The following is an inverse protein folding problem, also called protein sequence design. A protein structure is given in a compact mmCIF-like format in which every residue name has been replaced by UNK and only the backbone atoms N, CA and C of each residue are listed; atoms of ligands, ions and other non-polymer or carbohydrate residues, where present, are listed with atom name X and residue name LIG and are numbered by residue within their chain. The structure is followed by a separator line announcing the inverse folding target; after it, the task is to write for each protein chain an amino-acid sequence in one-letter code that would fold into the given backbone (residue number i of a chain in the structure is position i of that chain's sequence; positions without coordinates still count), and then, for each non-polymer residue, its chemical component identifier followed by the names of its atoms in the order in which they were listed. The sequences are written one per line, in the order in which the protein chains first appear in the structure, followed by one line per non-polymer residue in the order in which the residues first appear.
data_IF_793023757209
#
_entry.id   IF_793023757209
#
_cell.length_a   1.000
_cell.length_b   1.000
_cell.length_c   1.000
_cell.angle_alpha   90.00
_cell.angle_beta   90.00
_cell.angle_gamma   90.00
#
_symmetry.space_group_name_H-M   'P 1'
#
loop_
_entity.id
_entity.type
_entity.pdbx_description
1 polymer ?
#
# COMPACT_ATOMS: atom_id res chain seq x y z
N UNK A 1 50.63 -0.33 -19.22
CA UNK A 1 50.71 -2.08 -18.82
C UNK A 1 50.06 -2.52 -20.06
N UNK A 2 50.39 -3.25 -20.61
CA UNK A 2 49.34 -3.92 -21.77
C UNK A 2 48.71 -4.71 -21.58
N UNK A 3 47.50 -4.91 -21.61
CA UNK A 3 46.54 -5.98 -21.07
C UNK A 3 46.80 -7.30 -22.06
N UNK A 4 46.56 -8.39 -21.50
CA UNK A 4 47.44 -9.50 -21.88
C UNK A 4 45.96 -9.72 -23.31
N UNK A 5 46.34 -9.50 -24.74
CA UNK A 5 45.98 -9.85 -25.45
C UNK A 5 46.09 -11.79 -25.77
N UNK A 6 44.63 -12.21 -26.07
CA UNK A 6 44.95 -13.49 -26.38
C UNK A 6 44.11 -13.36 -27.49
N UNK A 7 44.79 -14.15 -28.66
CA UNK A 7 44.33 -14.32 -30.05
C UNK A 7 43.34 -15.64 -30.12
N UNK A 8 42.36 -15.94 -30.76
CA UNK A 8 41.01 -17.11 -30.50
C UNK A 8 40.48 -17.29 -31.50
N UNK A 9 39.86 -18.72 -31.69
CA UNK A 9 39.15 -18.84 -32.95
C UNK A 9 37.89 -18.03 -32.77
N UNK A 10 37.07 -17.71 -34.24
CA UNK A 10 36.18 -16.54 -33.99
C UNK A 10 34.75 -17.65 -33.19
N UNK A 11 34.50 -18.94 -33.44
CA UNK A 11 33.50 -19.57 -32.53
C UNK A 11 33.85 -19.67 -31.20
N UNK A 12 35.06 -19.48 -30.47
CA UNK A 12 35.37 -19.36 -29.24
C UNK A 12 35.09 -17.59 -28.83
N UNK A 13 35.63 -16.89 -29.52
CA UNK A 13 35.24 -15.62 -29.41
C UNK A 13 33.70 -15.05 -29.42
N UNK A 14 32.99 -15.52 -30.04
CA UNK A 14 31.18 -15.18 -30.39
C UNK A 14 31.05 -15.81 -28.90
N UNK A 15 31.55 -16.57 -28.28
CA UNK A 15 31.46 -17.35 -26.87
C UNK A 15 31.47 -16.82 -25.74
N UNK A 16 32.90 -16.89 -26.11
CA UNK A 16 33.05 -15.50 -24.70
C UNK A 16 33.06 -13.91 -24.63
N UNK A 17 32.23 -13.26 -26.04
CA UNK A 17 32.10 -12.35 -25.67
C UNK A 17 30.70 -11.61 -26.02
N UNK A 18 30.00 -13.21 -25.72
CA UNK A 18 28.27 -13.22 -25.79
C UNK A 18 27.61 -12.73 -27.16
N UNK A 19 28.31 -13.24 -27.85
CA UNK A 19 27.54 -12.38 -29.46
C UNK A 19 27.32 -13.50 -30.16
N UNK A 20 26.18 -13.39 -31.42
CA UNK A 20 26.49 -14.48 -32.38
C UNK A 20 27.34 -14.18 -33.47
N UNK A 21 27.91 -15.80 -34.00
CA UNK A 21 28.51 -15.48 -35.09
C UNK A 21 28.50 -14.23 -36.22
N UNK A 22 27.18 -14.35 -36.47
CA UNK A 22 26.94 -13.17 -37.51
C UNK A 22 27.10 -11.84 -37.16
N UNK A 23 26.69 -11.94 -36.04
CA UNK A 23 27.09 -10.19 -35.41
C UNK A 23 28.89 -9.88 -35.08
N UNK A 24 29.86 -10.65 -34.94
CA UNK A 24 30.75 -10.83 -34.81
C UNK A 24 31.40 -10.14 -36.56
N UNK A 25 31.10 -11.27 -37.26
CA UNK A 25 31.54 -11.34 -38.67
C UNK A 25 31.13 -10.32 -39.04
N UNK A 26 30.20 -8.99 -38.65
CA UNK A 26 30.00 -7.84 -39.17
C UNK A 26 30.82 -6.97 -38.46
N UNK A 27 30.92 -7.20 -36.79
CA UNK A 27 32.33 -6.51 -36.57
C UNK A 27 33.40 -6.26 -37.39
N UNK A 28 33.87 -7.82 -37.40
CA UNK A 28 35.11 -8.09 -38.30
C UNK A 28 34.96 -7.24 -39.89
N UNK A 29 34.08 -7.15 -40.39
CA UNK A 29 33.84 -6.34 -42.06
C UNK A 29 33.77 -5.19 -41.78
N UNK A 30 33.42 -4.56 -40.53
CA UNK A 30 33.88 -3.03 -40.29
C UNK A 30 34.80 -2.67 -39.35
N UNK A 31 35.95 -3.57 -39.42
CA UNK A 31 37.29 -3.41 -38.82
C UNK A 31 37.25 -2.92 -37.50
N UNK A 32 35.73 -3.71 -36.80
CA UNK A 32 35.99 -3.24 -35.36
C UNK A 32 36.15 -3.99 -34.15
N UNK A 33 37.35 -4.83 -34.97
CA UNK A 33 38.11 -5.91 -34.18
C UNK A 33 39.02 -6.29 -34.88
N UNK A 34 40.26 -6.63 -33.86
CA UNK A 34 41.36 -7.03 -34.52
C UNK A 34 41.37 -8.80 -34.91
N UNK A 35 42.00 -9.19 -36.09
CA UNK A 35 41.48 -10.18 -36.63
C UNK A 35 43.28 -11.17 -37.57
N UNK A 36 43.40 -12.34 -37.48
CA UNK A 36 44.27 -12.77 -37.67
C UNK A 36 43.94 -14.12 -38.26
N UNK A 37 44.55 -13.56 -39.86
CA UNK A 37 44.10 -14.71 -41.08
C UNK A 37 45.54 -15.81 -40.92
N UNK A 38 45.34 -17.28 -40.82
CA UNK A 38 46.47 -17.96 -41.05
C UNK A 38 45.81 -19.00 -41.91
N UNK A 39 46.13 -18.98 -43.18
CA UNK A 39 45.45 -19.97 -44.46
C UNK A 39 43.92 -20.06 -44.36
N UNK A 40 43.34 -21.08 -44.02
CA UNK A 40 42.04 -21.01 -43.75
C UNK A 40 41.28 -20.75 -42.81
N UNK A 41 42.05 -20.54 -41.60
CA UNK A 41 41.64 -20.27 -40.57
C UNK A 41 41.99 -18.91 -40.08
N UNK A 42 40.51 -18.56 -39.25
CA UNK A 42 40.22 -16.57 -38.40
C UNK A 42 40.64 -16.56 -37.28
N UNK A 43 41.21 -15.92 -36.62
CA UNK A 43 41.26 -15.70 -35.57
C UNK A 43 41.27 -14.33 -34.94
N UNK A 44 40.41 -13.97 -33.76
CA UNK A 44 39.94 -12.68 -33.85
C UNK A 44 40.68 -12.63 -32.23
N UNK A 45 41.27 -11.14 -32.25
CA UNK A 45 41.79 -10.85 -30.79
C UNK A 45 40.36 -10.58 -29.74
N UNK A 46 40.69 -11.34 -28.66
CA UNK A 46 39.53 -10.95 -27.50
C UNK A 46 39.95 -10.03 -26.31
N UNK A 47 40.58 -8.87 -26.13
CA UNK A 47 40.11 -8.46 -25.04
C UNK A 47 39.31 -9.37 -24.18
N UNK A 48 40.52 -9.76 -23.30
CA UNK A 48 40.03 -10.96 -22.36
C UNK A 48 39.26 -10.12 -20.86
N UNK A 49 37.95 -10.21 -20.56
CA UNK A 49 37.89 -9.78 -19.27
C UNK A 49 38.80 -10.37 -17.99
N UNK A 50 39.18 -9.22 -17.25
CA UNK A 50 39.79 -9.52 -16.19
C UNK A 50 39.14 -10.42 -15.35
N UNK A 51 40.01 -11.95 -15.54
CA UNK A 51 40.44 -13.17 -14.66
C UNK A 51 40.03 -12.44 -13.69
N UNK A 52 38.78 -12.05 -12.66
CA UNK A 52 38.32 -12.14 -11.36
C UNK A 52 38.85 -14.06 -10.51
N UNK A 53 40.00 -13.64 -10.22
CA UNK A 53 40.49 -14.79 -9.40
C UNK A 53 38.58 -15.09 -8.57
N UNK A 54 39.22 -17.03 -8.26
CA UNK A 54 38.10 -17.73 -7.92
C UNK A 54 37.91 -16.45 -6.27
N UNK A 55 38.76 -16.31 -5.18
CA UNK A 55 38.80 -15.48 -4.30
C UNK A 55 38.21 -14.07 -4.54
N UNK A 56 38.04 -13.15 -5.32
CA UNK A 56 37.43 -11.64 -5.74
C UNK A 56 35.97 -12.08 -5.96
N UNK A 57 35.33 -13.62 -7.11
CA UNK A 57 34.00 -13.95 -7.38
C UNK A 57 33.56 -14.25 -6.03
N UNK A 58 34.26 -15.32 -4.85
CA UNK A 58 33.70 -15.70 -3.61
C UNK A 58 33.71 -14.14 -2.56
N UNK A 59 34.46 -13.15 -2.15
CA UNK A 59 34.36 -11.83 -1.88
C UNK A 59 33.08 -11.18 -1.97
N UNK A 60 32.75 -11.08 -3.76
CA UNK A 60 31.42 -10.44 -4.14
C UNK A 60 30.01 -11.44 -3.99
N UNK A 61 29.93 -12.52 -4.13
CA UNK A 61 29.57 -13.03 -3.65
C UNK A 61 28.97 -13.19 -2.11
N UNK A 62 29.77 -13.25 -1.46
CA UNK A 62 29.80 -12.83 -0.24
C UNK A 62 29.09 -11.32 0.40
N UNK A 63 29.38 -10.34 -0.30
CA UNK A 63 29.06 -8.93 -0.23
C UNK A 63 27.70 -9.02 -0.43
N UNK A 64 27.69 -9.56 -1.79
CA UNK A 64 25.85 -9.72 -2.45
C UNK A 64 25.06 -10.28 -1.01
N UNK A 65 25.26 -11.30 -0.53
CA UNK A 65 24.78 -12.22 0.83
C UNK A 65 24.38 -11.27 1.76
N UNK A 66 25.71 -10.89 2.19
CA UNK A 66 25.32 -9.95 2.99
C UNK A 66 24.51 -8.49 3.25
N UNK A 67 24.77 -7.96 1.98
CA UNK A 67 23.66 -6.61 1.61
C UNK A 67 22.15 -7.65 0.98
N UNK A 68 21.99 -8.49 1.01
CA UNK A 68 20.53 -9.37 0.98
C UNK A 68 20.28 -9.76 2.48
N UNK A 69 21.18 -9.80 3.47
CA UNK A 69 20.85 -10.24 4.84
C UNK A 69 20.07 -8.84 5.24
N UNK A 70 21.59 -7.81 5.02
CA UNK A 70 20.70 -6.42 5.94
C UNK A 70 19.40 -6.01 5.45
N UNK A 71 19.16 -6.57 4.01
CA UNK A 71 17.58 -5.95 3.21
C UNK A 71 16.72 -6.65 3.70
N UNK A 72 16.93 -7.47 4.08
CA UNK A 72 15.96 -8.46 4.73
C UNK A 72 15.78 -8.43 6.06
N UNK A 73 16.86 -7.93 7.10
CA UNK A 73 16.55 -7.18 8.50
C UNK A 73 15.61 -6.10 8.83
N UNK A 74 15.90 -5.28 7.21
CA UNK A 74 15.03 -4.66 7.48
C UNK A 74 13.77 -4.17 7.11
N UNK A 75 13.29 -5.23 5.97
CA UNK A 75 12.40 -5.60 5.54
C UNK A 75 11.55 -6.08 6.71
N UNK A 76 12.05 -7.23 7.49
CA UNK A 76 11.63 -7.67 8.84
C UNK A 76 10.82 -7.12 10.44
N UNK A 77 11.77 -5.93 10.10
CA UNK A 77 11.85 -4.57 10.77
C UNK A 77 10.25 -3.66 10.73
N UNK A 78 10.53 -3.17 9.34
CA UNK A 78 8.96 -2.63 8.51
C UNK A 78 8.26 -3.57 8.85
N UNK A 79 7.90 -4.49 8.68
CA UNK A 79 6.79 -5.27 8.62
C UNK A 79 6.43 -5.44 10.04
N UNK A 80 6.93 -5.66 10.86
CA UNK A 80 7.09 -5.56 12.79
C UNK A 80 6.49 -3.87 12.81
N UNK A 81 6.50 -3.11 12.27
CA UNK A 81 5.94 -2.02 12.58
C UNK A 81 5.19 -1.79 12.03
N UNK A 82 4.93 -1.78 11.10
CA UNK A 82 3.35 -2.09 10.05
C UNK A 82 2.29 -2.82 10.97
N UNK A 83 3.02 -4.22 11.74
CA UNK A 83 2.06 -5.31 12.53
C UNK A 83 1.74 -4.38 14.01
N UNK A 84 2.46 -3.80 14.49
CA UNK A 84 2.34 -3.00 15.68
C UNK A 84 0.95 -1.39 15.15
N UNK A 85 1.30 -0.57 14.03
CA UNK A 85 0.24 0.02 13.73
C UNK A 85 -0.63 -0.42 13.32
N UNK A 86 -0.79 -1.45 12.78
CA UNK A 86 -2.26 -2.07 12.08
C UNK A 86 -2.66 -2.69 13.44
N UNK A 87 -2.46 -2.67 14.61
CA UNK A 87 -3.42 -3.35 15.79
C UNK A 87 -3.33 -2.51 16.95
N UNK A 88 -2.59 -1.04 17.03
CA UNK A 88 -2.73 0.24 17.05
C UNK A 88 -4.12 0.23 16.86
N UNK A 89 -4.22 1.15 15.18
CA UNK A 89 -5.38 1.28 14.87
C UNK A 89 -6.90 0.52 14.68
N UNK A 90 -6.67 -0.65 14.89
CA UNK A 90 -7.67 -1.69 15.17
C UNK A 90 -8.13 -1.44 16.43
N UNK A 91 -7.53 -1.92 17.59
CA UNK A 91 -7.40 -1.27 19.28
C UNK A 91 -8.79 0.45 18.95
N UNK A 92 -7.85 1.45 18.47
CA UNK A 92 -8.26 2.32 18.31
C UNK A 92 -10.08 2.55 17.72
N UNK A 93 -9.83 1.81 16.23
CA UNK A 93 -11.41 1.49 15.63
C UNK A 93 -12.55 0.96 17.16
N UNK A 94 -11.79 0.16 17.92
CA UNK A 94 -12.64 -0.93 19.36
C UNK A 94 -13.27 0.33 19.84
N UNK A 95 -12.60 1.58 20.46
CA UNK A 95 -12.56 2.56 21.22
C UNK A 95 -13.93 3.34 20.39
N UNK A 96 -13.25 3.40 19.47
CA UNK A 96 -14.55 4.25 18.70
C UNK A 96 -15.90 3.53 18.25
N UNK A 97 -16.12 2.44 18.17
CA UNK A 97 -17.19 1.67 17.87
C UNK A 97 -17.96 1.33 19.26
N UNK A 98 -17.23 1.66 20.63
CA UNK A 98 -17.91 1.32 21.46
C UNK A 98 -18.51 2.71 22.16
N UNK A 99 -17.44 4.03 21.66
CA UNK A 99 -18.16 5.47 22.47
C UNK A 99 -19.21 5.95 21.10
N UNK A 100 -19.14 5.46 19.93
CA UNK A 100 -20.65 5.83 18.87
C UNK A 100 -21.61 4.63 19.78
N UNK A 101 -21.53 3.48 20.17
CA UNK A 101 -22.73 2.58 20.20
C UNK A 101 -23.37 3.28 21.92
N UNK A 102 -22.43 3.59 22.76
CA UNK A 102 -22.91 4.70 23.85
C UNK A 102 -23.48 5.85 23.72
N UNK A 103 -23.40 6.48 22.26
CA UNK A 103 -23.58 7.89 21.98
C UNK A 103 -24.93 7.47 21.38
N UNK A 104 -25.09 6.42 20.99
CA UNK A 104 -26.26 6.19 20.06
C UNK A 104 -27.22 5.82 20.71
N UNK A 105 -27.20 5.14 22.02
CA UNK A 105 -27.97 4.86 23.11
C UNK A 105 -28.57 5.63 23.22
N UNK A 106 -27.53 6.78 24.33
CA UNK A 106 -27.76 8.24 24.73
C UNK A 106 -28.81 9.05 23.72
N UNK A 107 -28.63 8.90 22.42
CA UNK A 107 -29.44 9.70 21.40
C UNK A 107 -30.92 9.10 21.85
N UNK A 108 -31.00 8.11 21.56
CA UNK A 108 -31.92 7.09 21.08
C UNK A 108 -33.28 7.29 22.62
N UNK A 109 -32.22 7.48 23.47
CA UNK A 109 -32.99 7.56 25.16
C UNK A 109 -33.69 9.02 24.99
N UNK A 110 -32.86 9.52 24.56
CA UNK A 110 -33.48 11.50 24.24
C UNK A 110 -34.34 11.87 23.57
N UNK A 111 -34.15 10.87 22.15
CA UNK A 111 -35.86 10.60 21.04
C UNK A 111 -36.81 10.49 22.07
N UNK A 112 -36.56 9.36 22.64
CA UNK A 112 -38.05 8.53 23.41
C UNK A 112 -38.35 9.72 24.23
N UNK A 113 -37.76 9.90 25.25
CA UNK A 113 -38.10 11.17 25.97
C UNK A 113 -39.04 11.76 25.40
N UNK A 114 -38.34 12.53 24.23
CA UNK A 114 -39.14 13.61 23.51
C UNK A 114 -40.19 13.78 23.67
N UNK A 115 -39.85 12.34 22.85
CA UNK A 115 -41.95 11.80 22.17
C UNK A 115 -42.62 11.96 23.11
N UNK A 116 -42.55 10.88 24.28
CA UNK A 116 -42.73 11.20 26.01
C UNK A 116 -43.70 12.31 26.31
N UNK A 117 -42.64 13.49 25.94
CA UNK A 117 -42.51 15.24 26.08
C UNK A 117 -43.63 15.38 25.74
N UNK A 118 -43.54 15.22 24.06
CA UNK A 118 -44.57 16.07 23.40
C UNK A 118 -46.51 15.05 23.19
N UNK A 119 -46.05 13.81 23.43
CA UNK A 119 -47.22 13.16 23.81
C UNK A 119 -48.22 13.69 25.16
N UNK A 120 -47.25 14.09 26.07
CA UNK A 120 -47.74 14.40 27.09
C UNK A 120 -48.68 15.99 26.67
N UNK A 121 -47.64 17.16 26.05
CA UNK A 121 -48.24 18.31 25.94
C UNK A 121 -49.31 18.34 25.06
N UNK A 122 -49.36 16.84 23.93
CA UNK A 122 -50.74 17.40 23.34
C UNK A 122 -51.91 16.65 24.37
N UNK A 123 -52.10 16.13 25.01
CA UNK A 123 -52.96 15.70 26.33
C UNK A 123 -53.16 16.79 26.67
N UNK A 124 -52.24 17.45 27.36
CA UNK A 124 -52.56 19.00 28.56
C UNK A 124 -53.44 20.05 27.35
N UNK A 125 -53.04 19.96 26.34
CA UNK A 125 -53.54 21.03 25.45
C UNK A 125 -54.92 20.33 25.29
N UNK A 126 -55.47 19.38 24.84
CA UNK A 126 -57.06 18.54 24.61
C UNK A 126 -57.37 19.08 25.95
N UNK A 127 -56.58 18.48 27.15
CA UNK A 127 -57.31 18.67 28.92
C UNK A 127 -57.86 20.14 28.45
N UNK A 128 -56.98 21.30 28.41
CA UNK A 128 -57.66 22.91 28.74
C UNK A 128 -58.49 23.25 27.55
N UNK A 129 -58.19 22.74 26.22
CA UNK A 129 -59.67 22.80 25.32
C UNK A 129 -61.09 22.00 25.66
N UNK A 130 -60.97 21.25 26.43
CA UNK A 130 -62.56 20.52 27.16
C UNK A 130 -62.57 21.90 27.89
N UNK A 131 -61.94 21.91 28.66
CA UNK A 131 -62.03 22.49 29.97
C UNK A 131 -62.63 24.41 29.50
N UNK A 132 -61.99 25.01 28.59
CA UNK A 132 -62.46 25.93 28.21
C UNK A 132 -63.89 25.92 27.92
N UNK A 133 -64.22 25.03 26.44
CA UNK A 133 -65.21 24.74 26.00
C UNK A 133 -66.60 24.18 27.10
N UNK A 134 -65.99 23.75 28.62
CA UNK A 134 -67.18 24.08 29.20
C UNK A 134 -67.34 24.82 30.49
N UNK A 135 -66.47 25.86 30.16
CA UNK A 135 -66.19 26.66 30.85
C UNK A 135 -67.76 27.81 29.96
N UNK A 136 -67.49 28.06 28.87
CA UNK A 136 -68.23 28.54 28.04
C UNK A 136 -69.64 28.33 28.05
N UNK A 137 -69.12 27.06 27.91
CA UNK A 137 -71.16 26.39 28.61
C UNK A 137 -72.14 26.77 29.55
N UNK A 138 -70.88 26.81 30.55
CA UNK A 138 -71.58 27.35 32.00
C UNK A 138 -72.05 28.65 31.85
N UNK A 139 -70.69 29.38 31.16
CA UNK A 139 -71.07 30.90 31.80
C UNK A 139 -72.44 31.60 30.10
N UNK A 140 -72.48 30.67 29.57
CA UNK A 140 -73.77 30.54 28.58
C UNK A 140 -75.18 30.49 29.04
N UNK A 141 -74.61 29.19 30.12
CA UNK A 141 -76.19 28.61 30.92
C UNK A 141 -76.40 29.69 31.64
N UNK A 142 -75.57 30.06 32.71
CA UNK A 142 -75.76 31.33 33.74
C UNK A 142 -75.96 32.64 32.64
N UNK A 143 -75.75 32.58 31.83
CA UNK A 143 -76.31 34.11 31.56
C UNK A 143 -77.92 34.06 31.05
N UNK A 144 -78.20 32.42 29.94
CA UNK A 144 -79.38 32.56 29.71
C UNK A 144 -80.80 32.49 31.24
N UNK A 145 -80.29 31.89 32.44
CA UNK A 145 -80.98 32.08 33.53
C UNK A 145 -81.00 33.53 34.13
N UNK A 146 -79.92 34.49 33.72
CA UNK A 146 -80.02 35.72 34.44
C UNK A 146 -81.13 36.75 33.33
N UNK A 147 -81.21 36.19 31.89
CA UNK A 147 -82.06 36.57 31.16
C UNK A 147 -83.52 36.77 30.69
#
# INVERSE_FOLDING_TARGET
MEEPVRWVSKDVAARELEVSLSTLDRKIRNDEVEVLREGRRVYVRVDGPEYLSDEELLRRARDRTDELEEAVRRWERIASQLERERDAAKSEAADWEEEYEELKGLYLRECAEHERRKRWVGRLARAVAVLAVLLAVSLLAVWRLLA
#
